data_IF_418732527966
#
_entry.id   IF_418732527966
#
_cell.length_a   1.000
_cell.length_b   1.000
_cell.length_c   1.000
_cell.angle_alpha   90.00
_cell.angle_beta   90.00
_cell.angle_gamma   90.00
#
_symmetry.space_group_name_H-M   'P 1'
#
loop_
_entity.id
_entity.type
_entity.pdbx_description
1 polymer ?
#
# COMPACT_ATOMS: atom_id res chain seq x y z
N UNK A 1 2.84 38.52 37.56
CA UNK A 1 2.97 37.11 37.31
C UNK A 1 1.77 36.85 37.26
N UNK A 2 1.72 35.78 36.12
CA UNK A 2 0.56 35.02 34.95
C UNK A 2 0.52 35.77 34.30
N UNK A 3 1.41 35.88 33.09
CA UNK A 3 2.13 34.74 32.90
C UNK A 3 0.81 34.10 31.55
N UNK A 4 0.89 34.43 30.20
CA UNK A 4 1.55 33.46 29.35
C UNK A 4 0.48 32.37 28.60
N UNK A 5 -0.93 32.79 28.40
CA UNK A 5 -1.52 31.91 28.09
C UNK A 5 -2.77 33.00 26.78
N UNK A 6 -2.17 33.85 25.66
CA UNK A 6 -3.30 33.86 24.44
C UNK A 6 -2.65 34.11 23.67
N UNK A 7 -0.97 33.31 23.07
CA UNK A 7 -0.77 33.45 22.45
C UNK A 7 -0.57 32.01 21.45
N UNK A 8 -0.62 31.21 22.19
CA UNK A 8 -0.57 29.68 21.75
C UNK A 8 -1.56 29.28 20.93
N UNK A 9 -2.49 30.17 20.39
CA UNK A 9 -3.79 29.91 20.13
C UNK A 9 -3.27 30.14 18.39
N UNK A 10 -2.19 29.65 18.06
CA UNK A 10 -2.17 29.49 16.61
C UNK A 10 -1.81 27.63 16.53
N UNK A 11 -3.25 27.44 16.28
CA UNK A 11 -2.99 26.08 16.30
C UNK A 11 -3.29 25.74 14.35
N UNK A 12 -2.92 26.44 13.63
CA UNK A 12 -3.02 25.83 12.59
C UNK A 12 -2.67 24.42 12.87
N UNK A 13 -4.00 23.71 12.71
CA UNK A 13 -4.27 22.01 12.62
C UNK A 13 -4.49 22.60 10.23
N UNK A 14 -3.28 22.26 9.78
CA UNK A 14 -3.17 22.04 8.87
C UNK A 14 -3.53 20.31 8.95
N UNK A 15 -5.02 19.67 8.93
CA UNK A 15 -5.03 18.66 8.60
C UNK A 15 -5.44 18.99 7.40
N UNK A 16 -4.53 18.81 6.15
CA UNK A 16 -4.92 18.36 4.81
C UNK A 16 -5.50 16.93 5.26
N UNK A 17 -6.59 16.38 4.73
CA UNK A 17 -7.73 15.64 4.31
C UNK A 17 -6.73 14.64 4.16
N UNK A 18 -6.60 13.29 4.73
CA UNK A 18 -5.59 12.74 4.02
C UNK A 18 -6.00 12.00 2.62
N UNK A 19 -5.78 12.23 1.78
CA UNK A 19 -5.77 12.11 0.32
C UNK A 19 -5.90 10.60 0.13
N UNK A 20 -7.31 10.09 -0.06
CA UNK A 20 -7.36 8.95 0.13
C UNK A 20 -7.15 8.40 -1.27
N UNK A 21 -5.99 7.14 -1.12
CA UNK A 21 -5.53 6.96 -2.60
C UNK A 21 -6.87 5.78 -3.06
N UNK A 22 -6.81 5.98 -4.61
CA UNK A 22 -7.02 4.68 -5.07
C UNK A 22 -6.09 3.31 -5.04
N UNK A 23 -6.88 1.95 -4.22
CA UNK A 23 -6.01 0.65 -4.29
C UNK A 23 -6.55 -0.19 -5.58
N UNK A 24 -5.63 -0.90 -6.02
CA UNK A 24 -5.89 -1.62 -7.02
C UNK A 24 -4.98 -2.93 -7.10
N UNK A 25 -5.51 -3.68 -7.40
CA UNK A 25 -5.39 -5.21 -7.13
C UNK A 25 -4.74 -6.22 -8.42
N UNK A 26 -3.66 -6.60 -7.82
CA UNK A 26 -3.55 -7.53 -9.48
C UNK A 26 -3.77 -9.09 -8.69
N UNK A 27 -4.24 -9.51 -9.94
CA UNK A 27 -4.49 -11.35 -10.17
C UNK A 27 -3.50 -11.84 -9.39
N UNK A 28 -2.06 -11.93 -9.03
CA UNK A 28 -1.32 -12.16 -7.86
C UNK A 28 -1.91 -12.03 -6.74
N UNK A 29 -1.74 -11.03 -6.36
CA UNK A 29 -2.40 -10.55 -4.76
C UNK A 29 -3.63 -11.44 -4.42
N UNK A 30 -4.72 -11.57 -5.48
CA UNK A 30 -5.88 -12.34 -4.42
C UNK A 30 -6.08 -13.82 -4.95
N UNK A 31 -4.87 -14.50 -5.67
CA UNK A 31 -5.15 -15.68 -5.89
C UNK A 31 -3.76 -16.43 -4.29
N UNK A 32 -2.96 -15.76 -4.03
CA UNK A 32 -1.84 -15.68 -2.94
C UNK A 32 -2.71 -15.28 -1.45
N UNK A 33 -4.00 -13.68 -1.55
CA UNK A 33 -4.39 -13.73 -0.47
C UNK A 33 -5.52 -15.28 -0.03
N UNK A 34 -6.06 -15.52 -1.38
CA UNK A 34 -6.27 -16.91 -0.85
C UNK A 34 -6.00 -18.37 -0.36
N UNK A 35 -4.74 -18.54 -0.84
CA UNK A 35 -3.76 -19.23 -0.26
C UNK A 35 -3.21 -19.25 1.00
N UNK A 36 -2.85 -17.31 1.46
CA UNK A 36 -2.90 -17.11 2.57
C UNK A 36 -4.07 -16.81 3.17
N UNK A 37 -5.47 -17.72 2.87
CA UNK A 37 -6.91 -17.39 3.76
C UNK A 37 -7.41 -16.50 4.31
N UNK A 38 -6.99 -15.43 3.51
CA UNK A 38 -7.75 -13.76 3.71
C UNK A 38 -9.41 -14.17 3.23
N UNK A 39 -9.66 -13.50 4.78
CA UNK A 39 -11.56 -13.00 3.82
C UNK A 39 -11.47 -11.92 3.34
N UNK A 40 -12.62 -11.70 2.37
CA UNK A 40 -13.17 -10.21 1.91
C UNK A 40 -12.56 -9.45 3.00
N UNK A 41 -13.37 -9.70 4.01
CA UNK A 41 -12.98 -8.69 5.11
C UNK A 41 -11.35 -8.51 5.60
N UNK A 42 -10.54 -9.15 5.76
CA UNK A 42 -9.12 -9.00 5.17
C UNK A 42 -8.71 -8.23 4.24
N UNK A 43 -9.30 -8.83 3.37
CA UNK A 43 -8.69 -7.43 1.84
C UNK A 43 -9.34 -5.79 2.14
N UNK A 44 -10.85 -6.12 2.78
CA UNK A 44 -11.03 -4.47 2.38
C UNK A 44 -10.44 -3.81 3.78
N UNK A 45 -10.20 -4.47 4.95
CA UNK A 45 -9.45 -4.00 6.01
C UNK A 45 -7.91 -3.51 5.55
N UNK A 46 -7.60 -4.00 4.27
CA UNK A 46 -6.32 -4.35 4.22
C UNK A 46 -6.18 -2.72 3.04
N UNK A 47 -6.88 -3.06 1.83
CA UNK A 47 -7.38 -1.75 1.38
C UNK A 47 -7.88 -0.32 2.07
N UNK A 48 -8.44 -0.54 2.55
CA UNK A 48 -8.96 0.77 3.39
C UNK A 48 -7.64 1.54 4.56
N UNK A 49 -6.78 0.68 5.36
CA UNK A 49 -5.54 0.91 5.69
C UNK A 49 -4.33 1.38 4.68
N UNK A 50 -4.48 0.86 3.29
CA UNK A 50 -3.75 1.49 2.52
C UNK A 50 -4.15 2.71 1.75
N UNK A 51 -5.01 3.06 1.52
CA UNK A 51 -5.63 3.97 0.60
C UNK A 51 -5.46 5.20 1.57
N UNK A 52 -5.63 4.77 2.91
CA UNK A 52 -5.15 6.35 4.00
C UNK A 52 -3.83 6.26 4.23
N UNK A 53 -3.01 5.19 4.03
CA UNK A 53 -1.88 4.66 4.53
C UNK A 53 -0.72 4.28 2.92
N UNK A 54 -0.56 5.05 2.05
CA UNK A 54 -0.46 4.37 0.37
C UNK A 54 1.61 4.28 1.00
N UNK A 55 2.14 5.05 1.77
CA UNK A 55 3.30 4.27 1.92
C UNK A 55 3.86 3.78 3.23
N UNK A 56 2.95 3.29 3.58
CA UNK A 56 2.89 2.26 4.51
C UNK A 56 3.87 1.02 4.20
N UNK A 57 4.40 0.86 5.38
CA UNK A 57 5.38 -0.42 5.37
C UNK A 57 7.05 -0.09 5.02
N UNK A 58 7.83 -1.23 4.89
CA UNK A 58 9.48 -0.40 4.87
C UNK A 58 9.63 -0.95 3.36
N UNK A 59 9.99 0.15 2.96
CA UNK A 59 10.52 0.61 1.20
C UNK A 59 11.28 -0.41 0.69
N UNK A 60 11.42 -1.42 -0.34
CA UNK A 60 12.47 -2.57 -0.76
C UNK A 60 13.15 -1.40 -2.06
N UNK A 61 14.66 -1.25 -1.44
CA UNK A 61 15.23 -0.23 -1.94
C UNK A 61 15.76 -0.68 -3.65
N UNK A 62 15.56 -0.41 -4.56
CA UNK A 62 15.68 -1.04 -5.95
C UNK A 62 14.77 -1.70 -6.73
N UNK A 63 13.48 -1.67 -6.39
CA UNK A 63 12.29 -1.70 -6.73
C UNK A 63 11.61 -1.40 -7.48
N UNK A 64 11.88 0.27 -7.12
CA UNK A 64 10.97 1.43 -8.04
C UNK A 64 9.71 1.81 -7.57
N UNK A 65 9.60 1.79 -5.33
CA UNK A 65 8.56 2.18 -5.20
C UNK A 65 7.85 0.88 -4.60
N UNK A 66 8.28 -0.04 -4.41
CA UNK A 66 7.68 -1.41 -3.72
C UNK A 66 7.83 -1.50 -2.04
N UNK A 67 6.80 -1.37 -1.93
CA UNK A 67 6.57 -1.70 0.11
C UNK A 67 6.69 -3.06 0.71
N UNK A 68 7.17 -3.38 1.69
CA UNK A 68 6.65 -4.25 2.13
C UNK A 68 5.63 -4.20 3.51
N UNK A 69 4.71 -4.06 3.72
CA UNK A 69 3.93 -3.81 4.65
C UNK A 69 3.04 -5.45 5.05
N UNK A 70 3.45 -5.59 7.01
CA UNK A 70 3.02 -6.37 7.77
C UNK A 70 1.56 -6.01 7.90
N UNK A 71 1.02 -6.97 7.91
CA UNK A 71 -0.98 -7.15 7.47
C UNK A 71 -1.22 -8.01 9.08
N UNK A 72 -2.46 -7.54 9.87
CA UNK A 72 -2.93 -8.72 10.89
C UNK A 72 -4.24 -8.84 10.78
N UNK A 73 -4.58 -10.09 10.52
CA UNK A 73 -5.81 -10.79 10.28
C UNK A 73 -6.70 -10.89 10.94
N UNK A 74 -8.16 -10.13 10.58
CA UNK A 74 -9.46 -10.69 12.13
C UNK A 74 -9.45 -12.17 12.61
N UNK A 75 -8.96 -13.13 12.13
CA UNK A 75 -9.25 -14.81 12.87
C UNK A 75 -8.10 -14.39 14.07
N UNK A 76 -7.46 -13.63 14.17
CA UNK A 76 -6.66 -13.76 15.88
C UNK A 76 -7.70 -13.71 16.70
N UNK A 77 -7.68 -15.41 17.03
CA UNK A 77 -8.48 -15.77 18.00
C UNK A 77 -7.07 -16.05 19.08
N UNK A 78 -7.02 -16.12 20.34
CA UNK A 78 -5.84 -16.77 21.51
C UNK A 78 -5.17 -17.52 20.60
N UNK A 79 -3.81 -17.28 20.69
CA UNK A 79 -2.61 -18.64 20.45
C UNK A 79 -2.06 -18.78 18.79
N UNK A 80 -2.80 -18.71 17.83
CA UNK A 80 -2.39 -18.48 16.56
C UNK A 80 -2.00 -17.03 15.88
N UNK A 81 -1.58 -16.66 15.95
CA UNK A 81 -0.75 -15.42 15.49
C UNK A 81 -0.64 -15.08 13.64
N UNK A 82 -1.93 -15.29 12.89
CA UNK A 82 -1.92 -14.89 11.64
C UNK A 82 -2.43 -13.71 11.37
N UNK A 83 -0.75 -13.37 10.48
CA UNK A 83 -0.20 -12.04 9.81
C UNK A 83 0.44 -12.32 9.00
N UNK A 84 -0.34 -11.73 7.85
CA UNK A 84 0.56 -11.62 6.16
C UNK A 84 1.36 -10.67 6.29
N UNK A 85 2.23 -10.72 4.99
CA UNK A 85 3.11 -10.43 4.65
C UNK A 85 2.98 -9.29 3.02
N UNK A 86 2.51 -8.51 2.71
CA UNK A 86 2.15 -7.64 1.27
C UNK A 86 3.40 -6.96 0.86
N UNK A 87 3.61 -7.36 -0.83
CA UNK A 87 4.22 -5.93 -1.15
C UNK A 87 3.05 -5.35 -2.16
N UNK A 88 3.16 -4.46 -1.95
CA UNK A 88 3.02 -3.11 -2.30
C UNK A 88 3.61 -1.98 -3.28
N UNK A 89 3.30 -1.48 -4.15
CA UNK A 89 3.97 -0.45 -4.95
C UNK A 89 3.07 0.94 -4.99
N UNK A 90 3.64 2.19 -4.12
CA UNK A 90 3.56 3.41 -4.47
C UNK A 90 4.79 4.38 -4.98
N UNK A 91 4.17 4.96 -6.04
CA UNK A 91 5.62 5.98 -6.81
C UNK A 91 5.12 7.15 -6.55
N UNK A 92 4.16 7.56 -5.39
CA UNK A 92 3.55 8.76 -5.51
C UNK A 92 2.33 9.27 -5.86
N UNK A 93 1.80 10.41 -5.72
CA UNK A 93 -0.07 10.45 -5.32
C UNK A 93 -0.76 10.29 -7.03
N UNK A 94 -0.14 10.41 -7.77
CA UNK A 94 -0.64 10.43 -9.08
C UNK A 94 -1.33 9.16 -9.99
N UNK A 95 -0.63 7.97 -8.86
CA UNK A 95 -1.02 6.21 -9.15
C UNK A 95 -1.56 6.29 -7.97
N UNK A 96 -2.65 4.77 -8.33
CA UNK A 96 -2.62 3.64 -7.15
C UNK A 96 -1.56 3.12 -6.31
N UNK A 97 -2.75 2.97 -4.91
CA UNK A 97 -1.13 2.04 -4.57
C UNK A 97 -1.42 0.56 -5.22
N UNK A 98 -0.52 -0.05 -5.99
CA UNK A 98 -0.83 -1.86 -6.12
C UNK A 98 -0.76 -2.43 -5.06
N UNK A 99 -1.86 -3.61 -4.87
CA UNK A 99 -1.19 -4.87 -3.89
C UNK A 99 -0.64 -5.78 -5.29
N UNK A 100 0.15 -6.11 -5.24
CA UNK A 100 1.20 -7.16 -6.09
C UNK A 100 1.18 -8.46 -5.88
N UNK A 101 1.37 -8.64 -4.03
CA UNK A 101 1.30 -9.71 -3.82
C UNK A 101 1.31 -10.26 -2.11
N UNK A 102 0.71 -11.64 -1.61
CA UNK A 102 1.36 -11.74 -0.30
C UNK A 102 1.34 -12.79 0.30
N UNK A 103 2.22 -13.10 1.28
CA UNK A 103 2.66 -14.30 1.87
C UNK A 103 1.85 -14.41 3.45
N UNK A 104 1.87 -15.67 3.68
CA UNK A 104 1.16 -15.91 5.25
C UNK A 104 2.70 -16.05 6.03
N UNK A 105 2.64 -15.36 7.37
CA UNK A 105 3.83 -15.72 7.87
C UNK A 105 4.57 -17.34 7.91
N UNK A 106 5.86 -17.14 7.24
CA UNK A 106 7.43 -18.08 7.47
C UNK A 106 7.71 -17.97 5.96
N UNK A 107 6.82 -17.69 4.35
CA UNK A 107 8.42 -17.66 3.74
C UNK A 107 8.81 -16.50 3.27
N UNK A 108 9.27 -16.06 3.62
CA UNK A 108 10.44 -15.03 2.94
C UNK A 108 10.62 -13.87 3.86
N UNK A 109 12.10 -13.92 4.83
CA UNK A 109 12.47 -12.88 5.12
C UNK A 109 13.06 -12.35 4.34
N UNK A 110 14.41 -12.17 3.77
CA UNK A 110 14.47 -11.46 2.72
C UNK A 110 14.22 -11.53 1.51
N UNK A 111 14.08 -10.57 0.65
CA UNK A 111 14.00 -10.85 -1.35
C UNK A 111 15.15 -11.14 -1.68
N UNK A 112 15.65 -12.04 -2.61
CA UNK A 112 16.86 -11.90 -3.64
C UNK A 112 16.96 -11.30 -4.21
N UNK A 113 18.28 -10.65 -4.78
CA UNK A 113 18.65 -9.50 -5.80
C UNK A 113 17.95 -10.21 -6.64
N UNK A 114 17.45 -11.21 -7.60
CA UNK A 114 16.93 -11.68 -8.56
C UNK A 114 15.45 -11.16 -8.60
N UNK A 115 14.85 -11.39 -7.45
CA UNK A 115 13.27 -11.11 -7.17
C UNK A 115 13.29 -9.47 -6.90
N UNK A 116 14.02 -8.85 -6.29
CA UNK A 116 14.04 -7.60 -6.83
C UNK A 116 13.83 -6.98 -8.24
N UNK A 117 14.78 -7.17 -8.71
CA UNK A 117 14.91 -7.76 -10.29
C UNK A 117 13.65 -7.25 -10.90
N UNK A 118 13.01 -8.84 -10.41
CA UNK A 118 11.51 -9.08 -11.17
C UNK A 118 11.02 -7.65 -10.58
N UNK A 119 10.56 -7.35 -9.22
CA UNK A 119 9.96 -6.24 -9.16
C UNK A 119 10.11 -4.87 -9.37
N UNK A 120 11.03 -4.71 -9.91
CA UNK A 120 11.33 -3.19 -10.85
C UNK A 120 11.19 -3.14 -11.70
N UNK A 121 10.96 -4.27 -12.48
CA UNK A 121 10.82 -4.85 -13.88
C UNK A 121 9.46 -4.88 -13.87
N UNK A 122 8.40 -5.42 -12.70
CA UNK A 122 7.10 -5.62 -13.01
C UNK A 122 6.77 -3.99 -12.73
N UNK A 123 7.35 -3.27 -11.78
CA UNK A 123 7.10 -1.56 -10.88
C UNK A 123 6.68 -0.99 -12.79
N UNK A 124 7.83 -1.09 -13.39
CA UNK A 124 7.67 0.09 -14.41
C UNK A 124 6.93 -0.36 -15.68
N UNK A 125 6.91 -2.04 -15.52
CA UNK A 125 5.42 -1.86 -16.83
C UNK A 125 4.15 -1.37 -15.95
N UNK A 126 4.02 -1.19 -14.88
CA UNK A 126 2.39 -1.26 -14.44
C UNK A 126 2.43 0.14 -14.22
N UNK A 127 3.76 1.04 -14.14
CA UNK A 127 3.74 2.52 -13.92
C UNK A 127 3.37 2.56 -15.66
N UNK A 128 4.43 2.39 -16.37
CA UNK A 128 3.70 2.66 -18.14
C UNK A 128 3.00 2.71 -18.40
N UNK A 129 1.97 1.32 -17.76
CA UNK A 129 0.92 0.88 -18.85
C UNK A 129 -0.58 2.07 -18.30
N UNK A 130 -0.40 2.13 -16.76
CA UNK A 130 -1.15 2.91 -16.05
C UNK A 130 -1.40 4.36 -16.79
N UNK A 131 0.03 4.99 -16.68
CA UNK A 131 0.25 6.31 -17.03
C UNK A 131 0.02 6.59 -18.71
N UNK A 132 -0.04 5.41 -19.32
CA UNK A 132 -0.24 5.61 -20.66
C UNK A 132 -2.11 5.52 -21.32
N UNK A 133 -2.89 4.57 -20.07
CA UNK A 133 -4.01 4.21 -20.63
C UNK A 133 -5.04 5.06 -19.66
N UNK A 134 -5.05 5.07 -18.09
CA UNK A 134 -5.65 5.73 -17.96
C UNK A 134 -5.36 7.32 -17.39
N UNK A 135 -4.09 7.49 -16.79
CA UNK A 135 -3.80 9.09 -16.65
C UNK A 135 -4.55 9.84 -17.65
N UNK A 136 -4.09 9.83 -19.09
CA UNK A 136 -4.84 10.73 -19.77
C UNK A 136 -6.21 10.72 -19.54
N UNK A 137 -6.85 9.69 -19.58
CA UNK A 137 -8.42 9.57 -19.72
C UNK A 137 -9.36 10.07 -18.40
N UNK A 138 -8.28 9.88 -17.54
CA UNK A 138 -8.29 10.88 -15.93
C UNK A 138 -8.33 12.27 -15.87
N UNK A 139 -7.49 12.53 -16.63
CA UNK A 139 -7.34 14.30 -16.86
C UNK A 139 -7.97 15.00 -17.69
N UNK A 140 -9.44 14.35 -18.01
CA UNK A 140 -10.20 14.85 -18.93
C UNK A 140 -10.26 14.66 -21.05
N UNK A 141 -10.72 13.73 -21.31
CA UNK A 141 -11.38 14.38 -22.28
C UNK A 141 -12.15 15.72 -21.99
N UNK A 142 -11.95 16.64 -22.85
CA UNK A 142 -12.72 17.73 -22.81
C UNK A 142 -11.79 17.90 -25.21
N UNK A 143 -12.95 16.88 -25.34
CA UNK A 143 -13.43 16.42 -27.05
C UNK A 143 -14.24 16.55 -27.57
#
# INVERSE_FOLDING_TARGET
MLIDWCVDYIHMVHMSEPQQHTVSELNTFRRHAEVAGMSQDDIDRLTDYLSKNPAAGDEIKGTGGCRKVRFALARNTKGKSGGVRTITLFTGPNLPVFLITVFAKSKKVTLSKAERNGLKKLSDLIVADYSRRVMPIAAGDTG
#
